data_IF_817705669222
#
_entry.id   IF_817705669222
#
_cell.length_a   1.000
_cell.length_b   1.000
_cell.length_c   1.000
_cell.angle_alpha   90.00
_cell.angle_beta   90.00
_cell.angle_gamma   90.00
#
_symmetry.space_group_name_H-M   'P 1'
#
loop_
_entity.id
_entity.type
_entity.pdbx_description
1 polymer ?
#
# COMPACT_ATOMS: atom_id res chain seq x y z
N UNK A 1 -11.16 4.02 -1.72
CA UNK A 1 -11.07 2.57 -1.79
C UNK A 1 -9.54 2.23 -1.09
N UNK A 2 -9.33 1.93 0.15
CA UNK A 2 -7.81 1.70 0.51
C UNK A 2 -6.94 0.85 -0.16
N UNK A 3 -6.04 1.77 -0.18
CA UNK A 3 -4.70 0.86 -0.70
C UNK A 3 -4.12 0.21 0.51
N UNK A 4 -4.38 -1.32 0.55
CA UNK A 4 -4.34 -2.08 1.79
C UNK A 4 -2.30 -2.19 1.76
N UNK A 5 -2.25 -1.54 2.61
CA UNK A 5 -0.67 -2.16 3.44
C UNK A 5 -0.87 -2.95 4.29
N UNK A 6 -0.60 -4.79 3.69
CA UNK A 6 -1.05 -5.61 4.94
C UNK A 6 0.03 -6.10 5.87
N UNK A 7 0.31 -5.86 6.67
CA UNK A 7 1.19 -6.68 7.34
C UNK A 7 0.43 -8.04 8.45
N UNK A 8 1.39 -9.35 8.23
CA UNK A 8 1.08 -10.46 8.98
C UNK A 8 1.66 -11.27 9.99
N UNK A 9 1.18 -11.94 10.35
CA UNK A 9 1.88 -12.95 11.12
C UNK A 9 3.04 -13.71 10.42
N UNK A 10 3.79 -14.92 10.63
CA UNK A 10 4.65 -15.62 10.43
C UNK A 10 3.95 -17.10 10.02
N UNK A 11 2.50 -17.29 10.88
CA UNK A 11 1.77 -18.58 11.29
C UNK A 11 0.22 -17.89 10.60
N UNK A 12 0.30 -16.89 9.74
CA UNK A 12 -0.73 -16.33 8.81
C UNK A 12 -0.58 -17.53 7.94
N UNK A 13 -2.54 -18.10 7.60
CA UNK A 13 -2.64 -18.88 6.57
C UNK A 13 -3.81 -18.11 6.01
N UNK A 14 -3.70 -18.44 4.51
CA UNK A 14 -4.68 -17.56 3.35
C UNK A 14 -5.06 -18.83 2.58
N UNK A 15 -6.45 -18.97 2.26
CA UNK A 15 -7.13 -18.83 1.27
C UNK A 15 -8.35 -18.31 0.44
N UNK A 16 -8.91 -19.07 -0.61
CA UNK A 16 -9.95 -18.34 -1.36
C UNK A 16 -10.57 -19.70 -1.38
N UNK A 17 -11.59 -20.38 -0.19
CA UNK A 17 -11.50 -21.76 -0.44
C UNK A 17 -13.01 -21.86 -0.90
N UNK A 18 -13.89 -20.75 -1.85
CA UNK A 18 -15.03 -20.60 -2.20
C UNK A 18 -15.22 -21.91 -3.68
N UNK A 19 -14.15 -22.23 -3.95
CA UNK A 19 -14.36 -23.08 -4.95
C UNK A 19 -14.40 -24.32 -4.34
N UNK A 20 -13.92 -24.58 -3.49
CA UNK A 20 -14.23 -26.28 -2.80
C UNK A 20 -15.74 -26.70 -2.45
N UNK A 21 -16.96 -25.30 -2.61
CA UNK A 21 -18.11 -25.81 -2.46
C UNK A 21 -18.81 -25.13 -3.46
N UNK A 22 -18.13 -24.81 -4.41
CA UNK A 22 -18.69 -25.00 -5.63
C UNK A 22 -18.95 -23.31 -6.08
N UNK A 23 -18.40 -21.99 -5.91
CA UNK A 23 -18.50 -20.75 -5.70
C UNK A 23 -17.54 -20.25 -6.06
N UNK A 24 -17.14 -18.53 -6.18
CA UNK A 24 -15.89 -17.99 -6.36
C UNK A 24 -16.29 -16.73 -5.36
N UNK A 25 -15.23 -16.01 -5.32
CA UNK A 25 -15.00 -14.87 -4.12
C UNK A 25 -16.02 -14.08 -5.16
N UNK A 26 -17.10 -13.52 -4.66
CA UNK A 26 -17.76 -12.41 -5.55
C UNK A 26 -17.67 -10.97 -4.50
N UNK A 27 -17.11 -10.99 -3.32
CA UNK A 27 -16.98 -9.63 -2.77
C UNK A 27 -15.56 -8.65 -2.89
N UNK A 28 -15.24 -8.89 -4.15
CA UNK A 28 -13.71 -8.30 -4.83
C UNK A 28 -12.63 -8.90 -5.00
N UNK A 29 -12.52 -10.28 -4.06
CA UNK A 29 -11.22 -10.68 -3.42
C UNK A 29 -10.64 -11.00 -5.28
N UNK A 30 -10.99 -11.80 -6.34
CA UNK A 30 -10.77 -12.12 -7.61
C UNK A 30 -9.93 -10.64 -8.32
N UNK A 31 -10.32 -9.62 -8.36
CA UNK A 31 -9.93 -9.08 -9.09
C UNK A 31 -8.46 -8.04 -7.86
N UNK A 32 -8.84 -7.47 -7.00
CA UNK A 32 -7.47 -7.41 -5.80
C UNK A 32 -6.70 -9.19 -5.67
N UNK A 33 -6.70 -9.86 -5.63
CA UNK A 33 -5.58 -11.14 -6.20
C UNK A 33 -4.69 -10.83 -7.26
N UNK A 34 -5.72 -10.34 -8.30
CA UNK A 34 -5.02 -10.25 -9.64
C UNK A 34 -4.31 -9.14 -9.92
N UNK A 35 -5.08 -8.08 -9.54
CA UNK A 35 -4.11 -6.63 -9.57
C UNK A 35 -2.68 -6.93 -8.24
N UNK A 36 -2.48 -7.58 -7.33
CA UNK A 36 -1.69 -7.63 -6.68
C UNK A 36 -0.56 -9.26 -7.42
N UNK A 37 -1.17 -9.74 -7.64
CA UNK A 37 -0.29 -11.44 -7.60
C UNK A 37 -0.31 -11.41 -9.01
N UNK A 38 -0.82 -10.71 -9.96
CA UNK A 38 -0.95 -10.69 -11.65
C UNK A 38 -2.07 -12.34 -12.21
N UNK A 39 -3.08 -11.92 -13.09
CA UNK A 39 -3.88 -13.34 -13.37
C UNK A 39 -3.70 -14.51 -13.03
N UNK A 40 -2.59 -15.16 -13.65
CA UNK A 40 -1.96 -16.27 -13.33
C UNK A 40 -2.17 -17.02 -12.09
N UNK A 41 -1.34 -16.71 -10.70
CA UNK A 41 -1.43 -16.85 -9.42
C UNK A 41 -2.57 -16.56 -8.88
N UNK A 42 -3.51 -15.35 -9.45
CA UNK A 42 -4.83 -14.96 -9.25
C UNK A 42 -5.50 -16.02 -9.39
N UNK A 43 -5.98 -16.54 -10.58
CA UNK A 43 -6.63 -18.27 -11.00
C UNK A 43 -5.85 -19.35 -9.92
N UNK A 44 -4.65 -19.53 -9.82
CA UNK A 44 -4.27 -20.68 -9.17
C UNK A 44 -4.49 -20.65 -7.95
N UNK A 45 -4.74 -19.91 -7.57
CA UNK A 45 -4.92 -19.21 -5.60
C UNK A 45 -6.81 -19.76 -6.05
N UNK A 46 -7.52 -19.19 -6.60
CA UNK A 46 -8.91 -19.63 -6.75
C UNK A 46 -9.52 -21.19 -7.13
N UNK A 47 -8.93 -21.20 -8.43
CA UNK A 47 -9.07 -22.64 -8.91
C UNK A 47 -8.86 -24.00 -7.69
N UNK A 48 -7.60 -23.54 -6.97
CA UNK A 48 -6.94 -25.18 -6.22
C UNK A 48 -7.81 -24.48 -4.76
N UNK A 49 -7.98 -23.47 -4.65
CA UNK A 49 -8.84 -23.41 -3.05
C UNK A 49 -8.04 -23.85 -2.28
N UNK A 50 -6.41 -24.11 -2.60
CA UNK A 50 -5.32 -23.91 -1.77
C UNK A 50 -4.91 -22.93 -0.48
N UNK A 51 -4.39 -23.71 0.69
CA UNK A 51 -3.91 -22.74 1.98
C UNK A 51 -2.25 -22.42 1.23
N UNK A 52 -2.30 -21.33 1.30
CA UNK A 52 -0.80 -20.66 1.25
C UNK A 52 -0.30 -19.78 2.78
N UNK A 53 1.04 -20.14 2.85
CA UNK A 53 1.62 -19.32 4.08
C UNK A 53 1.77 -17.78 3.64
N UNK A 54 2.35 -17.08 4.91
CA UNK A 54 2.23 -15.51 4.84
C UNK A 54 3.71 -15.54 4.23
N UNK A 55 4.70 -16.47 4.08
CA UNK A 55 5.52 -16.02 2.90
C UNK A 55 5.58 -16.16 1.69
N UNK A 56 4.87 -17.29 1.06
CA UNK A 56 4.43 -17.58 -0.20
C UNK A 56 3.34 -16.26 -0.25
N UNK A 57 2.62 -15.33 0.68
CA UNK A 57 1.98 -14.31 0.26
C UNK A 57 2.61 -12.83 -0.11
N UNK A 58 3.94 -13.06 0.78
CA UNK A 58 4.50 -11.93 1.00
C UNK A 58 5.60 -12.15 -0.81
N UNK A 59 5.89 -12.99 -0.87
CA UNK A 59 6.58 -13.45 -2.38
C UNK A 59 6.23 -13.00 -3.51
N UNK A 60 5.03 -13.60 -3.38
CA UNK A 60 3.87 -13.34 -4.79
C UNK A 60 3.17 -11.54 -4.39
N UNK A 61 4.10 -10.61 -3.60
CA UNK A 61 3.56 -9.05 -3.48
C UNK A 61 2.27 -9.07 -2.65
N UNK A 62 1.42 -9.80 -2.47
CA UNK A 62 0.04 -10.05 -1.71
C UNK A 62 -0.12 -9.53 -0.25
N UNK A 63 0.92 -9.99 0.42
CA UNK A 63 1.28 -9.44 1.70
C UNK A 63 2.26 -8.14 1.81
N UNK A 64 2.68 -7.24 2.14
CA UNK A 64 4.03 -5.91 2.19
C UNK A 64 4.88 -6.32 3.00
N UNK A 65 4.14 -7.08 4.18
CA UNK A 65 5.48 -7.55 5.28
C UNK A 65 5.29 -8.44 6.17
N UNK A 66 5.79 -9.51 6.55
CA UNK A 66 5.68 -9.97 7.61
C UNK A 66 6.39 -9.62 9.08
N UNK A 67 5.71 -9.81 10.08
CA UNK A 67 6.54 -9.71 11.29
C UNK A 67 6.38 -10.69 12.38
N UNK A 68 7.19 -11.01 13.64
CA UNK A 68 6.86 -11.79 14.39
C UNK A 68 5.95 -11.57 15.44
N UNK A 69 5.47 -12.90 15.39
CA UNK A 69 3.51 -12.52 15.83
C UNK A 69 3.69 -11.90 17.57
N UNK A 70 4.53 -12.02 17.98
CA UNK A 70 4.54 -10.85 19.28
C UNK A 70 4.57 -9.39 18.88
N UNK A 71 5.06 -8.93 17.63
CA UNK A 71 5.49 -8.11 17.51
C UNK A 71 4.47 -7.63 16.74
N UNK A 72 3.64 -7.93 16.05
CA UNK A 72 2.83 -7.22 14.90
C UNK A 72 1.74 -6.43 15.68
N UNK A 73 1.13 -6.23 16.62
CA UNK A 73 0.23 -4.75 17.13
C UNK A 73 1.09 -3.59 17.30
N UNK A 74 2.64 -3.99 18.14
CA UNK A 74 3.40 -2.73 18.46
C UNK A 74 4.17 -2.08 17.01
N UNK A 75 4.48 -3.40 16.18
CA UNK A 75 4.58 -2.79 14.47
C UNK A 75 3.73 -1.95 13.86
N UNK A 76 2.23 -2.76 14.14
CA UNK A 76 1.43 -2.51 13.55
C UNK A 76 0.91 -0.65 14.08
N UNK A 77 1.00 -0.81 15.00
CA UNK A 77 1.04 0.91 16.03
C UNK A 77 2.18 1.78 15.11
N UNK A 78 3.47 1.32 15.41
CA UNK A 78 4.32 2.09 14.76
C UNK A 78 4.23 2.74 13.64
N UNK A 79 3.76 1.74 12.57
CA UNK A 79 3.51 2.45 11.19
C UNK A 79 2.57 3.04 10.79
N UNK A 80 1.44 3.09 11.42
CA UNK A 80 0.15 3.59 11.35
C UNK A 80 0.51 5.44 12.18
N UNK A 81 1.01 5.37 13.16
CA UNK A 81 2.08 6.72 13.67
C UNK A 81 2.73 7.03 12.80
N UNK A 82 3.94 6.13 12.32
CA UNK A 82 4.47 6.88 11.39
C UNK A 82 3.95 7.80 10.06
N UNK A 83 2.81 7.00 9.37
CA UNK A 83 1.89 7.53 8.12
C UNK A 83 0.42 8.89 8.57
N UNK A 84 0.57 8.43 10.13
CA UNK A 84 -0.35 9.96 10.41
C UNK A 84 0.92 11.06 10.74
N UNK A 85 1.42 10.76 11.41
CA UNK A 85 2.83 11.94 11.62
C UNK A 85 3.18 12.21 10.15
N UNK A 86 3.21 11.61 8.75
CA UNK A 86 3.44 12.40 7.75
C UNK A 86 2.91 13.16 6.65
N UNK A 87 3.49 13.32 5.54
CA UNK A 87 3.32 13.99 4.10
C UNK A 87 1.45 13.27 4.35
N UNK A 88 0.50 14.09 4.87
CA UNK A 88 -0.76 12.88 4.33
C UNK A 88 -0.88 13.35 3.25
N UNK A 89 -1.23 15.36 2.88
CA UNK A 89 -1.10 15.45 1.16
C UNK A 89 -0.24 14.31 0.52
N UNK A 90 0.64 14.64 0.43
CA UNK A 90 1.61 13.73 -0.46
C UNK A 90 1.09 12.57 -1.11
N UNK A 91 0.95 11.50 0.63
CA UNK A 91 -0.09 10.63 0.37
C UNK A 91 -1.42 10.39 -0.32
N UNK A 92 -2.37 11.31 0.00
CA UNK A 92 -3.69 11.77 -0.76
C UNK A 92 -3.69 11.64 -2.44
N UNK A 93 -2.51 11.99 -2.66
CA UNK A 93 -1.79 12.41 -4.06
C UNK A 93 -1.42 11.36 -4.83
N UNK A 94 -0.68 10.53 -4.17
CA UNK A 94 -0.33 9.43 -4.42
C UNK A 94 -0.97 8.05 -4.95
N UNK A 95 -2.43 8.40 -3.93
CA UNK A 95 -3.56 7.58 -3.81
C UNK A 95 -4.30 7.59 -4.85
N UNK A 96 -4.62 8.17 -5.48
CA UNK A 96 -5.16 9.21 -6.54
C UNK A 96 -4.28 8.99 -8.10
N UNK A 97 -3.12 8.97 -7.53
CA UNK A 97 -2.49 8.69 -9.05
C UNK A 97 -1.90 7.22 -8.77
N UNK A 98 -2.08 6.22 -8.52
CA UNK A 98 -1.46 4.72 -8.28
C UNK A 98 -3.63 4.59 -8.46
N UNK A 99 -4.49 5.22 -8.19
CA UNK A 99 -5.94 4.57 -8.23
C UNK A 99 -6.14 4.89 -9.93
N UNK A 100 -5.66 5.83 -10.53
CA UNK A 100 -5.62 6.60 -11.97
C UNK A 100 -5.03 5.45 -12.87
N UNK A 101 -4.61 5.08 -12.38
CA UNK A 101 -3.59 3.90 -12.82
C UNK A 101 -4.31 2.52 -13.30
N UNK A 102 -4.44 2.35 -12.37
CA UNK A 102 -5.19 0.91 -11.78
C UNK A 102 -6.39 1.13 -13.35
N UNK A 103 -7.37 1.97 -12.82
CA UNK A 103 -8.13 2.72 -13.80
C UNK A 103 -7.98 2.84 -15.16
N UNK A 104 -7.28 3.05 -15.74
CA UNK A 104 -7.36 3.67 -16.75
C UNK A 104 -5.58 3.77 -17.46
N UNK A 105 -4.37 3.28 -16.75
CA UNK A 105 -2.88 3.08 -17.38
C UNK A 105 -2.12 4.56 -16.56
N UNK A 106 -0.91 4.14 -17.34
CA UNK A 106 -0.18 5.51 -17.54
C UNK A 106 -0.66 6.84 -18.22
N UNK A 107 -1.73 7.08 -18.74
CA UNK A 107 -2.20 8.53 -19.05
C UNK A 107 -3.00 8.08 -18.25
N UNK A 108 -3.58 7.73 -17.61
CA UNK A 108 -4.88 8.18 -16.94
C UNK A 108 -3.97 9.04 -15.42
N UNK A 109 -2.83 8.29 -14.76
CA UNK A 109 -1.82 8.39 -13.99
C UNK A 109 -1.50 9.96 -14.27
N UNK A 110 -0.88 10.28 -15.67
CA UNK A 110 -0.12 11.34 -15.92
C UNK A 110 -1.35 12.39 -15.81
N UNK A 111 -2.12 12.51 -16.06
CA UNK A 111 -3.34 13.40 -15.77
C UNK A 111 -3.66 13.84 -14.63
N UNK A 112 -3.59 12.72 -13.49
CA UNK A 112 -3.94 12.58 -12.03
C UNK A 112 -2.62 13.84 -11.62
N UNK A 113 -1.35 13.47 -11.88
CA UNK A 113 0.36 14.20 -11.60
C UNK A 113 -0.45 15.59 -11.82
N UNK A 114 -0.76 16.15 -13.16
CA UNK A 114 -1.14 17.36 -13.72
C UNK A 114 -2.21 18.08 -12.75
N UNK A 115 -2.90 17.41 -11.76
CA UNK A 115 -3.84 17.99 -11.26
C UNK A 115 -3.35 18.05 -9.82
N UNK A 116 -2.69 17.18 -9.16
CA UNK A 116 -2.54 17.25 -7.88
C UNK A 116 -1.11 17.73 -7.49
N UNK A 117 0.13 18.06 -8.74
CA UNK A 117 1.27 18.87 -8.27
C UNK A 117 1.53 19.94 -7.91
N UNK A 118 0.30 20.93 -8.58
CA UNK A 118 0.54 22.08 -8.10
C UNK A 118 0.68 22.53 -6.96
N UNK A 119 -0.69 22.10 -6.08
CA UNK A 119 -1.50 21.81 -4.54
C UNK A 119 -0.36 21.32 -4.18
N UNK A 120 0.38 20.46 -4.57
CA UNK A 120 1.68 19.99 -3.72
C UNK A 120 3.10 20.63 -3.28
N UNK A 121 3.34 21.24 -4.47
CA UNK A 121 4.36 22.59 -4.62
C UNK A 121 4.18 23.26 -3.80
N UNK A 122 2.79 23.82 -3.24
CA UNK A 122 2.56 24.87 -2.61
C UNK A 122 2.37 24.91 -1.75
N UNK A 123 2.67 23.29 -1.02
CA UNK A 123 1.81 22.98 0.54
C UNK A 123 3.20 23.61 1.37
N UNK A 124 2.73 23.82 2.58
CA UNK A 124 3.50 24.19 3.51
C UNK A 124 4.80 22.64 4.39
N UNK A 125 3.95 21.73 3.90
CA UNK A 125 4.04 20.11 4.17
C UNK A 125 5.69 20.01 3.23
N UNK A 126 5.25 20.87 1.35
CA UNK A 126 6.77 20.47 1.00
C UNK A 126 7.81 21.65 1.19
N UNK A 127 7.55 22.57 1.51
CA UNK A 127 8.46 23.43 2.06
C UNK A 127 9.33 23.26 3.13
N UNK A 128 8.44 23.20 4.30
CA UNK A 128 9.03 22.37 5.76
C UNK A 128 10.10 20.73 5.01
N UNK A 129 9.64 20.39 4.36
CA UNK A 129 10.30 19.12 3.83
C UNK A 129 11.81 19.39 2.93
N UNK A 130 11.42 20.77 2.17
CA UNK A 130 12.58 21.03 1.23
C UNK A 130 13.70 21.75 1.83
N UNK A 131 13.42 22.32 3.17
CA UNK A 131 13.98 23.27 4.40
C UNK A 131 14.72 22.31 4.95
N UNK A 132 14.02 21.42 5.81
CA UNK A 132 15.44 20.21 6.15
C UNK A 132 15.80 19.40 5.16
N UNK A 133 16.14 19.31 4.27
CA UNK A 133 16.31 18.38 3.48
C UNK A 133 17.48 19.33 2.86
N UNK A 134 18.03 20.64 2.77
CA UNK A 134 18.24 21.74 2.64
C UNK A 134 20.12 21.83 4.21
N UNK A 135 19.03 21.91 5.24
CA UNK A 135 19.73 22.26 6.61
C UNK A 135 20.40 21.23 6.79
N UNK A 136 19.83 19.57 6.76
CA UNK A 136 20.43 18.63 7.21
C UNK A 136 21.09 17.47 6.09
N UNK A 137 20.66 18.08 4.91
CA UNK A 137 21.21 16.91 3.79
C UNK A 137 20.62 15.67 3.79
N UNK A 138 20.51 14.64 2.51
CA UNK A 138 19.33 13.63 2.60
C UNK A 138 19.51 12.40 3.40
N UNK A 139 20.48 12.41 4.60
CA UNK A 139 20.40 11.26 5.19
C UNK A 139 20.02 11.59 6.50
N UNK A 140 19.75 13.00 6.92
CA UNK A 140 19.30 13.32 8.23
C UNK A 140 18.11 14.09 7.85
N UNK A 141 17.83 14.36 7.34
CA UNK A 141 16.24 15.50 7.33
C UNK A 141 15.29 14.63 7.81
N UNK A 142 14.61 13.42 7.66
CA UNK A 142 13.63 12.57 7.38
C UNK A 142 12.81 13.08 9.09
N UNK A 143 14.21 12.84 10.18
CA UNK A 143 13.53 12.78 11.92
C UNK A 143 13.09 14.29 12.06
N UNK A 144 13.59 15.51 11.05
CA UNK A 144 13.90 16.72 11.60
C UNK A 144 12.57 17.56 10.83
N UNK A 145 11.48 16.90 10.13
CA UNK A 145 10.54 17.43 9.44
C UNK A 145 9.23 17.49 10.31
N UNK A 146 8.87 18.11 10.37
CA UNK A 146 6.95 18.06 10.98
C UNK A 146 6.17 18.25 9.83
N UNK A 147 5.63 17.70 9.55
CA UNK A 147 4.26 17.57 8.89
C UNK A 147 2.72 18.06 9.10
N UNK A 148 2.17 19.08 8.84
CA UNK A 148 0.75 19.45 9.75
C UNK A 148 0.08 18.87 8.38
N UNK A 149 0.05 18.54 7.12
CA UNK A 149 -0.88 18.30 6.17
C UNK A 149 -1.76 19.12 5.80
N UNK A 150 -1.18 19.97 5.70
CA UNK A 150 -1.43 21.41 4.86
C UNK A 150 -0.57 21.80 3.99
#
# INVERSE_FOLDING_TARGET
>A
MSSWLLRFTSFARFAQAEASIGTTTLLGGVQRLAERAGPSRARDIIYTADQYDATTFERWNIVNRIVPDDALEAETRAFAARLANGPTLAYAAGKRIVRAYLDGGTRAADRVVDEVGPPLFESADMQAGVTALLDHGPRRFRDKVVFEGR
#
